data_IF_911162905579
#
_entry.id   IF_911162905579
#
_cell.length_a   1.000
_cell.length_b   1.000
_cell.length_c   1.000
_cell.angle_alpha   90.00
_cell.angle_beta   90.00
_cell.angle_gamma   90.00
#
_symmetry.space_group_name_H-M   'P 1'
#
loop_
_entity.id
_entity.type
_entity.pdbx_description
1 polymer ?
#
# COMPACT_ATOMS: atom_id res chain seq x y z
N UNK A 1 7.82 -27.27 14.84
CA UNK A 1 7.16 -25.82 14.52
C UNK A 1 5.94 -26.55 13.05
N UNK A 2 5.00 -26.19 13.09
CA UNK A 2 4.25 -26.07 12.24
C UNK A 2 5.05 -25.15 10.94
N UNK A 3 5.06 -25.71 9.53
CA UNK A 3 4.92 -24.70 8.74
C UNK A 3 3.95 -23.53 8.53
N UNK A 4 3.75 -22.64 9.08
CA UNK A 4 3.28 -22.08 8.98
C UNK A 4 3.07 -21.29 7.35
N UNK A 5 2.03 -21.38 6.67
CA UNK A 5 1.90 -20.60 5.11
C UNK A 5 1.63 -19.06 5.38
N UNK A 6 3.16 -18.54 4.83
CA UNK A 6 3.31 -17.42 5.03
C UNK A 6 2.77 -16.22 3.66
N UNK A 7 2.41 -15.09 3.62
CA UNK A 7 2.32 -14.33 2.15
C UNK A 7 3.36 -13.12 2.96
N UNK A 8 3.58 -12.78 1.84
CA UNK A 8 4.04 -11.26 2.08
C UNK A 8 3.26 -10.07 1.15
N UNK A 9 3.04 -8.91 2.06
CA UNK A 9 2.35 -8.16 1.94
C UNK A 9 2.93 -6.70 2.02
N UNK A 10 3.49 -6.38 0.58
CA UNK A 10 4.20 -5.12 0.13
C UNK A 10 3.19 -4.06 0.51
N UNK A 11 3.57 -3.14 1.37
CA UNK A 11 2.17 -2.08 1.57
C UNK A 11 2.84 -0.34 0.83
N UNK A 12 1.87 -0.09 -0.16
CA UNK A 12 2.26 1.27 -0.74
C UNK A 12 3.01 1.62 -1.64
N UNK A 13 4.20 0.82 -1.79
CA UNK A 13 5.44 1.42 -2.44
C UNK A 13 5.30 1.66 -3.88
N UNK A 14 4.37 2.96 -3.99
CA UNK A 14 4.30 3.97 -4.94
C UNK A 14 4.63 5.19 -4.88
N UNK A 15 5.21 5.51 -6.68
CA UNK A 15 5.69 6.80 -6.93
C UNK A 15 5.44 8.09 -6.10
N UNK A 16 4.23 8.56 -5.88
CA UNK A 16 3.88 9.55 -4.93
C UNK A 16 4.59 9.45 -3.87
N UNK A 17 4.62 8.09 -2.52
CA UNK A 17 5.35 7.89 -1.87
C UNK A 17 6.85 7.71 -1.88
N UNK A 18 7.16 7.34 -2.49
CA UNK A 18 8.73 7.48 -2.90
C UNK A 18 9.56 9.04 -3.29
N UNK A 19 10.49 9.17 -3.42
CA UNK A 19 11.40 10.18 -3.34
C UNK A 19 10.74 11.27 -4.72
N UNK A 20 10.54 12.47 -4.55
CA UNK A 20 10.09 13.29 -5.50
C UNK A 20 8.74 12.77 -6.07
N UNK A 21 7.85 12.26 -5.41
CA UNK A 21 6.46 11.96 -5.83
C UNK A 21 5.73 13.16 -4.53
N UNK A 22 4.66 12.82 -4.71
CA UNK A 22 3.27 14.14 -4.30
C UNK A 22 3.68 14.04 -2.98
N UNK A 23 3.87 12.83 -2.14
CA UNK A 23 3.75 12.69 -0.90
C UNK A 23 4.97 11.92 -0.05
N UNK A 24 6.13 12.18 -0.92
CA UNK A 24 7.46 11.67 -0.71
C UNK A 24 8.11 11.42 0.97
N UNK A 25 8.44 10.06 0.79
CA UNK A 25 8.97 9.23 1.86
C UNK A 25 10.35 9.58 1.93
N UNK A 26 11.24 9.74 2.80
CA UNK A 26 12.89 9.72 2.73
C UNK A 26 13.09 7.96 3.05
N UNK A 27 13.21 7.57 1.79
CA UNK A 27 13.84 5.93 1.97
C UNK A 27 12.82 5.19 1.24
N UNK A 28 11.78 6.17 0.94
CA UNK A 28 11.19 5.10 0.14
C UNK A 28 11.50 4.32 -1.37
N UNK A 29 12.43 4.85 -2.03
CA UNK A 29 13.24 4.35 -3.66
C UNK A 29 13.67 3.08 -2.56
N UNK A 30 14.64 3.53 -1.86
CA UNK A 30 15.31 2.43 -0.83
C UNK A 30 14.68 0.95 -0.61
N UNK A 31 13.55 0.94 0.06
CA UNK A 31 12.33 0.08 0.26
C UNK A 31 12.20 -0.82 -1.17
N UNK A 32 11.27 0.07 -2.11
CA UNK A 32 11.52 -0.43 -3.29
C UNK A 32 12.39 -1.43 -3.76
N UNK A 33 14.27 -0.91 -3.92
CA UNK A 33 14.95 -1.99 -4.06
C UNK A 33 15.36 -2.89 -3.09
N UNK A 34 15.00 -2.66 -1.92
CA UNK A 34 15.28 -3.36 -0.72
C UNK A 34 14.35 -4.44 -0.77
N UNK A 35 13.09 -4.14 -1.26
CA UNK A 35 11.82 -5.31 -1.21
C UNK A 35 12.53 -6.43 -2.87
N UNK A 36 12.72 -5.75 -3.47
CA UNK A 36 12.94 -6.53 -4.46
C UNK A 36 14.04 -7.33 -4.65
N UNK A 37 15.50 -6.83 -3.83
CA UNK A 37 16.50 -7.48 -3.48
C UNK A 37 16.07 -8.72 -2.34
N UNK A 38 15.30 -8.77 -1.19
CA UNK A 38 15.02 -9.93 -0.52
C UNK A 38 13.67 -10.52 -1.38
N UNK A 39 13.20 -10.55 -2.31
CA UNK A 39 12.08 -11.30 -3.30
C UNK A 39 12.82 -11.82 -3.85
N UNK A 40 14.04 -11.27 -4.20
CA UNK A 40 15.06 -12.12 -5.29
C UNK A 40 16.21 -13.42 -4.53
N UNK A 41 15.88 -13.52 -3.26
CA UNK A 41 16.41 -14.09 -2.35
C UNK A 41 16.06 -14.82 -1.57
N UNK A 42 14.19 -14.68 -1.10
CA UNK A 42 13.47 -15.36 -0.14
C UNK A 42 12.41 -15.69 -0.64
N UNK A 43 12.22 -15.13 -2.13
CA UNK A 43 10.90 -15.64 -2.73
C UNK A 43 10.05 -17.17 -2.35
N UNK A 44 10.95 -18.08 -2.38
CA UNK A 44 10.48 -19.40 -1.52
C UNK A 44 9.73 -19.59 -0.38
N UNK A 45 10.12 -18.28 0.59
CA UNK A 45 9.68 -18.33 1.99
C UNK A 45 8.05 -18.01 1.70
N UNK A 46 7.62 -17.54 0.42
CA UNK A 46 6.23 -17.25 0.64
C UNK A 46 5.32 -17.93 -0.21
N UNK A 47 4.39 -18.34 0.18
CA UNK A 47 3.23 -19.28 -0.59
C UNK A 47 2.48 -17.87 -1.74
N UNK A 48 2.37 -16.75 -1.19
CA UNK A 48 1.98 -15.81 -1.96
C UNK A 48 2.52 -14.70 -1.36
N UNK A 49 2.54 -13.40 -2.64
CA UNK A 49 2.87 -12.24 -2.52
C UNK A 49 2.00 -10.88 -3.38
N UNK A 50 1.70 -10.55 -2.22
CA UNK A 50 0.65 -9.23 -2.53
C UNK A 50 1.14 -8.13 -2.01
N UNK A 51 0.60 -7.25 -3.24
CA UNK A 51 0.97 -5.71 -2.59
C UNK A 51 -0.44 -4.92 -2.56
N UNK A 52 -0.42 -3.87 -1.83
CA UNK A 52 -1.24 -2.61 -1.34
C UNK A 52 -1.37 -1.42 -2.00
N UNK A 53 -2.27 -0.43 -3.00
CA UNK A 53 -2.12 0.88 -3.97
C UNK A 53 -3.36 1.61 -3.39
N UNK A 54 -2.72 2.85 -2.67
CA UNK A 54 -3.75 4.01 -2.67
C UNK A 54 -4.24 3.93 -4.36
N UNK A 55 -5.52 4.22 -4.49
CA UNK A 55 -5.60 4.62 -6.07
C UNK A 55 -7.63 5.51 -5.71
N UNK A 56 -7.00 6.31 -5.51
CA UNK A 56 -7.91 7.77 -5.25
C UNK A 56 -8.51 8.73 -6.54
N UNK A 57 -9.80 8.08 -6.70
CA UNK A 57 -10.57 8.89 -6.92
C UNK A 57 -11.28 10.22 -6.65
N UNK A 58 -12.16 10.44 -5.15
CA UNK A 58 -12.44 11.18 -5.24
C UNK A 58 -12.86 10.78 -3.44
N UNK A 59 -11.52 10.76 -3.04
CA UNK A 59 -11.54 10.61 -1.47
C UNK A 59 -11.85 12.05 -0.44
N UNK A 60 -12.53 12.87 -0.53
CA UNK A 60 -13.54 13.58 0.08
C UNK A 60 -12.61 14.17 0.71
N UNK A 61 -12.64 14.49 1.97
CA UNK A 61 -11.89 15.44 3.11
C UNK A 61 -10.45 15.06 3.43
N UNK A 62 -10.09 13.53 2.93
CA UNK A 62 -8.68 12.94 2.76
C UNK A 62 -7.90 14.13 1.73
N UNK A 63 -8.39 14.28 1.05
CA UNK A 63 -7.26 15.31 0.31
C UNK A 63 -7.50 16.72 0.83
N UNK A 64 -6.39 17.76 1.89
CA UNK A 64 -7.04 19.38 1.85
C UNK A 64 -7.38 20.13 1.04
N UNK A 65 -7.38 19.75 -0.57
CA UNK A 65 -7.58 20.38 -1.81
C UNK A 65 -9.01 20.52 -1.70
N UNK A 66 -9.90 19.70 -1.40
CA UNK A 66 -11.34 19.11 -1.24
C UNK A 66 -12.20 20.74 -0.18
N UNK A 67 -11.52 20.99 0.56
CA UNK A 67 -11.57 22.19 1.31
C UNK A 67 -10.85 23.44 1.30
N UNK A 68 -10.27 23.47 0.43
CA UNK A 68 -9.03 24.21 0.66
C UNK A 68 -8.38 25.17 1.50
N UNK A 69 -8.24 24.03 2.29
CA UNK A 69 -7.02 24.15 3.39
C UNK A 69 -5.62 23.39 2.60
N UNK A 70 -4.56 24.22 3.43
CA UNK A 70 -3.38 23.66 3.35
C UNK A 70 -3.51 21.98 4.67
N UNK A 71 -2.72 21.13 4.00
CA UNK A 71 -3.07 19.97 4.85
C UNK A 71 -1.88 19.89 5.74
N UNK A 72 -2.70 19.00 6.75
CA UNK A 72 -2.20 18.83 8.07
C UNK A 72 -0.76 17.49 8.24
N UNK A 73 -0.51 16.91 7.45
CA UNK A 73 -0.21 15.83 7.16
C UNK A 73 -0.20 14.70 8.71
N UNK A 74 -1.76 14.76 8.99
CA UNK A 74 -2.11 13.86 10.34
C UNK A 74 -3.28 13.30 9.60
N UNK A 75 -4.26 14.26 8.87
CA UNK A 75 -6.16 13.54 8.75
C UNK A 75 -6.21 14.12 7.33
N UNK A 76 -5.29 14.85 6.77
CA UNK A 76 -5.61 15.79 5.75
C UNK A 76 -4.22 15.81 5.11
N UNK A 77 -4.46 15.29 3.58
CA UNK A 77 -3.06 15.14 2.69
C UNK A 77 -2.88 16.28 1.18
N UNK A 78 -2.18 16.47 0.78
CA UNK A 78 -1.69 16.60 -0.73
C UNK A 78 -2.45 15.69 -1.45
N UNK A 79 -3.52 16.04 -2.62
CA UNK A 79 -3.47 15.07 -4.08
C UNK A 79 -2.24 14.01 -4.13
N UNK A 80 -2.41 13.00 -3.75
CA UNK A 80 -1.52 11.89 -4.12
C UNK A 80 -2.14 10.88 -4.89
N UNK A 81 -1.89 9.77 -5.04
CA UNK A 81 -2.09 8.33 -5.89
C UNK A 81 -3.31 8.42 -6.52
N UNK A 82 -3.50 9.68 -7.38
CA UNK A 82 -4.76 9.36 -8.29
C UNK A 82 -5.16 8.14 -9.00
N UNK A 83 -6.19 7.53 -9.05
CA UNK A 83 -6.34 6.23 -9.96
C UNK A 83 -6.02 6.79 -11.44
N UNK A 84 -4.77 5.64 -11.47
CA UNK A 84 -4.77 5.98 -13.44
C UNK A 84 -3.45 6.64 -14.00
N UNK A 85 -2.90 7.45 -12.80
CA UNK A 85 -1.88 8.26 -13.06
C UNK A 85 -0.39 7.58 -12.63
N UNK A 86 0.69 8.37 -13.17
CA UNK A 86 2.00 7.69 -12.96
C UNK A 86 2.09 7.80 -11.42
N UNK A 87 1.76 8.73 -10.66
CA UNK A 87 2.22 8.97 -9.11
C UNK A 87 1.26 7.34 -8.30
N UNK A 88 0.54 6.74 -9.01
CA UNK A 88 -0.52 5.84 -7.88
C UNK A 88 0.30 4.22 -8.77
N UNK A 89 1.12 4.50 -9.49
CA UNK A 89 2.49 3.23 -10.38
C UNK A 89 2.93 2.78 -8.99
N UNK A 90 3.03 1.53 -9.05
CA UNK A 90 4.20 0.94 -8.31
C UNK A 90 5.70 1.40 -8.67
N UNK A 91 6.18 1.81 -7.64
CA UNK A 91 7.78 2.04 -7.97
C UNK A 91 8.46 1.24 -8.80
N UNK A 92 9.59 1.91 -10.06
CA UNK A 92 10.22 1.21 -10.72
C UNK A 92 11.00 0.03 -10.64
N UNK A 93 12.01 0.81 -9.25
CA UNK A 93 12.80 -0.37 -9.21
C UNK A 93 12.07 -1.68 -7.52
N UNK A 94 10.40 -1.64 -7.91
CA UNK A 94 9.93 -2.86 -7.23
C UNK A 94 9.84 -3.36 -8.22
N UNK A 95 10.42 -5.15 -7.83
CA UNK A 95 10.03 -5.96 -9.12
C UNK A 95 8.49 -6.39 -8.82
N UNK A 96 7.52 -6.48 -9.68
CA UNK A 96 6.14 -6.22 -9.52
C UNK A 96 5.92 -8.05 -10.16
N UNK A 97 7.42 -8.57 -10.86
CA UNK A 97 6.94 -9.61 -11.55
C UNK A 97 6.75 -11.04 -10.42
N UNK A 98 6.69 -10.75 -9.12
CA UNK A 98 6.20 -11.71 -7.95
C UNK A 98 5.10 -11.38 -7.65
N UNK A 99 4.26 -10.43 -7.87
CA UNK A 99 3.39 -10.49 -7.14
C UNK A 99 1.82 -11.13 -7.60
N UNK A 100 1.04 -11.91 -6.66
CA UNK A 100 0.04 -12.57 -7.08
C UNK A 100 -1.51 -11.88 -6.90
N UNK A 101 -1.29 -10.84 -6.30
CA UNK A 101 -2.76 -9.99 -6.18
C UNK A 101 -2.11 -8.67 -6.17
N UNK A 102 -3.37 -7.81 -6.59
CA UNK A 102 -2.86 -6.34 -5.66
C UNK A 102 -4.75 -5.84 -5.08
N UNK A 103 -4.03 -4.86 -4.26
CA UNK A 103 -5.28 -4.96 -3.34
C UNK A 103 -5.88 -2.68 -3.80
N UNK A 104 -6.84 -2.62 -4.43
CA UNK A 104 -6.78 -1.16 -4.53
C UNK A 104 -7.41 -0.68 -3.32
N UNK A 105 -7.37 0.42 -2.69
CA UNK A 105 -8.19 1.36 -1.19
C UNK A 105 -8.21 2.97 -1.66
N UNK A 106 -8.67 2.94 -0.53
CA UNK A 106 -9.25 4.77 -0.81
C UNK A 106 -10.04 5.54 -2.18
N UNK A 107 -10.28 4.42 -2.76
CA UNK A 107 -11.33 4.82 -3.90
C UNK A 107 -11.68 6.66 -3.56
N UNK A 108 -12.96 6.73 -2.48
CA UNK A 108 -14.08 7.49 -2.33
C UNK A 108 -14.15 7.67 -1.04
N UNK A 109 -12.74 7.44 0.15
CA UNK A 109 -12.47 7.60 1.07
C UNK A 109 -11.54 7.65 1.86
N UNK A 110 -10.65 8.06 2.84
CA UNK A 110 -9.68 7.63 3.46
C UNK A 110 -9.71 6.10 3.32
N UNK A 111 -8.63 5.71 3.60
CA UNK A 111 -7.83 4.22 3.90
C UNK A 111 -6.60 3.95 4.04
N UNK A 112 -6.18 3.56 5.26
CA UNK A 112 -4.79 3.23 5.10
C UNK A 112 -4.46 1.89 5.32
N UNK A 113 -5.38 1.40 6.09
CA UNK A 113 -5.06 -0.73 6.13
C UNK A 113 -5.07 -1.00 4.78
N UNK A 114 -4.63 -2.27 4.41
CA UNK A 114 -4.18 -2.76 3.49
C UNK A 114 -5.77 -3.80 3.60
N UNK A 115 -6.25 -3.76 4.45
CA UNK A 115 -7.41 -5.15 4.32
C UNK A 115 -8.69 -4.09 4.30
N UNK A 116 -8.67 -2.76 3.81
CA UNK A 116 -9.59 -1.73 3.44
C UNK A 116 -9.91 -1.67 2.14
N UNK A 117 -8.60 -2.54 1.32
CA UNK A 117 -9.01 -2.64 0.11
C UNK A 117 -9.37 -3.90 -0.72
N UNK A 118 -9.90 -4.20 -1.67
CA UNK A 118 -10.39 -5.01 -3.06
C UNK A 118 -9.34 -5.12 -3.91
N UNK A 119 -9.49 -6.47 -3.94
CA UNK A 119 -8.26 -7.00 -5.44
C UNK A 119 -8.60 -6.04 -6.70
N UNK A 120 -8.08 -5.73 -7.04
CA UNK A 120 -8.02 -4.79 -8.70
C UNK A 120 -7.37 -5.54 -9.83
N UNK A 121 -7.36 -4.83 -10.86
CA UNK A 121 -6.38 -4.85 -11.86
C UNK A 121 -5.98 -3.53 -11.86
N UNK A 122 -4.56 -2.61 -11.51
CA UNK A 122 -4.71 -1.43 -11.86
C UNK A 122 -3.71 -1.62 -12.84
N UNK A 123 -2.81 -2.52 -13.38
CA UNK A 123 -2.09 -2.47 -14.56
C UNK A 123 -2.73 -2.77 -15.81
N UNK A 124 -4.39 -2.82 -15.92
CA UNK A 124 -5.07 -3.06 -17.03
C UNK A 124 -5.41 -1.50 -17.13
N UNK A 125 -5.27 -1.00 -16.53
CA UNK A 125 -5.21 0.70 -16.46
C UNK A 125 -4.58 1.47 -17.53
N UNK A 126 -4.93 2.45 -18.79
CA UNK A 126 -3.54 2.95 -19.22
C UNK A 126 -3.11 4.48 -18.31
N UNK A 127 -2.35 4.08 -18.21
CA UNK A 127 -1.27 5.02 -16.98
C UNK A 127 -1.51 6.58 -18.11
N UNK A 128 -2.41 7.72 -17.64
CA UNK A 128 -1.53 8.93 -18.28
C UNK A 128 -1.06 9.51 -18.48
N UNK A 129 0.56 10.47 -19.05
CA UNK A 129 1.69 10.89 -19.51
C UNK A 129 1.31 11.79 -18.23
N UNK A 130 2.61 12.05 -17.74
CA UNK A 130 2.82 13.00 -16.72
C UNK A 130 2.09 14.10 -16.89
N UNK A 131 1.46 15.23 -16.99
CA UNK A 131 1.12 16.33 -16.81
C UNK A 131 -0.19 16.35 -18.11
N UNK A 132 -0.93 14.99 -18.64
CA UNK A 132 -2.39 14.96 -19.58
C UNK A 132 -3.14 14.88 -18.45
N UNK A 133 -4.08 15.34 -18.87
CA UNK A 133 -5.52 14.74 -18.07
C UNK A 133 -6.23 13.79 -19.22
N UNK A 134 -6.45 12.52 -19.29
CA UNK A 134 -6.76 11.61 -20.13
C UNK A 134 -7.75 11.74 -20.31
N UNK A 135 -8.66 11.56 -21.10
CA UNK A 135 -9.62 11.50 -21.99
C UNK A 135 -10.78 10.28 -21.01
N UNK A 136 -11.92 11.39 -20.80
CA UNK A 136 -12.87 10.47 -19.78
C UNK A 136 -12.48 10.26 -18.27
N UNK A 137 -11.95 11.36 -17.61
CA UNK A 137 -11.83 11.69 -16.46
C UNK A 137 -12.93 12.01 -15.51
N UNK A 138 -13.13 11.55 -14.76
CA UNK A 138 -13.77 11.39 -13.71
C UNK A 138 -13.30 11.67 -12.10
N UNK A 139 -14.48 12.38 -11.40
CA UNK A 139 -13.73 13.03 -10.08
C UNK A 139 -13.59 14.68 -10.17
N UNK A 140 -13.01 15.22 -9.07
CA UNK A 140 -12.59 16.15 -9.13
C UNK A 140 -10.67 16.06 -9.37
N UNK A 141 -10.19 15.18 -9.31
CA UNK A 141 -8.55 15.16 -9.27
C UNK A 141 -8.19 14.64 -10.58
N UNK A 142 -9.07 14.36 -11.44
CA UNK A 142 -8.78 13.57 -12.74
C UNK A 142 -8.28 12.01 -12.97
N UNK A 143 -9.39 10.75 -12.07
CA UNK A 143 -9.24 9.81 -12.12
C UNK A 143 -9.88 9.67 -13.74
N UNK A 144 -9.20 8.29 -14.21
CA UNK A 144 -10.28 8.41 -15.06
C UNK A 144 -11.26 6.95 -15.32
N UNK A 145 -12.58 6.93 -15.60
CA UNK A 145 -13.35 6.02 -15.80
C UNK A 145 -12.78 4.79 -16.11
N UNK A 146 -12.35 4.35 -16.68
CA UNK A 146 -11.39 2.73 -16.39
C UNK A 146 -10.96 2.80 -15.16
N UNK A 147 -9.94 3.82 -14.56
CA UNK A 147 -9.52 3.46 -13.46
C UNK A 147 -10.00 3.45 -11.80
N UNK A 148 -11.21 4.23 -12.45
CA UNK A 148 -12.53 3.82 -11.54
C UNK A 148 -13.18 2.58 -11.23
N UNK A 149 -12.99 2.26 -12.28
CA UNK A 149 -13.93 0.82 -12.27
C UNK A 149 -12.61 -0.47 -12.60
N UNK A 150 -11.11 -0.26 -12.14
CA UNK A 150 -10.13 -0.89 -11.77
C UNK A 150 -10.80 -2.04 -10.76
N UNK A 151 -11.46 -1.84 -9.40
CA UNK A 151 -11.98 -2.63 -8.73
C UNK A 151 -13.38 -3.13 -9.14
N UNK A 152 -13.34 -4.50 -9.29
CA UNK A 152 -15.22 -4.79 -9.88
C UNK A 152 -16.01 -5.16 -8.33
N UNK A 153 -17.27 -4.51 -8.56
CA UNK A 153 -17.68 -4.90 -7.43
C UNK A 153 -18.22 -5.98 -7.03
N UNK A 154 -18.13 -6.09 -5.63
CA UNK A 154 -18.03 -7.76 -4.87
C UNK A 154 -16.78 -7.98 -5.02
N UNK A 155 -15.90 -7.63 -5.92
CA UNK A 155 -14.11 -8.08 -5.40
C UNK A 155 -13.55 -8.33 -4.04
N UNK A 156 -12.98 -10.01 -3.95
CA UNK A 156 -12.49 -9.95 -2.55
C UNK A 156 -11.31 -9.29 -1.81
N UNK A 157 -12.07 -8.80 -0.65
CA UNK A 157 -10.68 -7.89 0.05
C UNK A 157 -9.38 -9.13 0.39
N UNK A 158 -8.40 -8.04 1.31
CA UNK A 158 -7.21 -8.98 1.61
C UNK A 158 -7.49 -10.09 2.85
N UNK A 159 -8.16 -10.02 3.47
CA UNK A 159 -8.49 -10.63 4.55
C UNK A 159 -9.15 -11.25 4.02
N UNK A 160 -9.83 -11.79 3.04
CA UNK A 160 -10.95 -13.17 2.30
C UNK A 160 -10.17 -13.61 1.27
N UNK A 161 -9.04 -12.79 0.54
CA UNK A 161 -8.21 -13.81 -0.37
C UNK A 161 -7.20 -13.97 0.33
N UNK A 162 -6.58 -13.93 1.38
CA UNK A 162 -5.64 -14.63 2.00
C UNK A 162 -5.94 -15.86 2.98
N UNK A 163 -7.02 -15.47 3.41
CA UNK A 163 -7.47 -17.01 3.64
C UNK A 163 -8.10 -17.99 2.69
N UNK A 164 -8.45 -17.44 1.52
CA UNK A 164 -8.78 -18.28 0.36
C UNK A 164 -7.29 -19.08 0.20
N UNK A 165 -6.46 -18.48 0.08
CA UNK A 165 -5.22 -18.86 0.04
C UNK A 165 -4.54 -19.83 1.17
N UNK A 166 -4.91 -20.07 2.30
CA UNK A 166 -5.33 -20.69 3.12
C UNK A 166 -3.38 -19.97 3.96
N UNK A 167 -3.36 -18.51 4.37
CA UNK A 167 -2.45 -18.17 4.79
C UNK A 167 -2.44 -18.25 6.36
N UNK A 168 -1.86 -18.14 7.34
CA UNK A 168 -1.91 -18.35 8.47
C UNK A 168 -0.99 -17.16 9.12
N UNK A 169 0.07 -16.54 8.14
CA UNK A 169 0.93 -15.42 8.87
C UNK A 169 1.14 -14.68 7.77
N UNK A 170 1.82 -13.54 8.18
CA UNK A 170 2.09 -12.38 6.81
C UNK A 170 3.39 -11.51 7.11
N UNK A 171 4.11 -11.62 6.35
CA UNK A 171 5.05 -10.57 6.43
C UNK A 171 4.98 -9.30 5.80
N UNK A 172 5.30 -8.72 6.47
CA UNK A 172 4.82 -6.73 5.91
C UNK A 172 6.11 -5.88 5.82
N UNK A 173 6.10 -5.30 4.55
CA UNK A 173 6.96 -4.29 4.24
C UNK A 173 6.70 -3.08 3.42
N UNK A 174 6.79 -1.89 3.27
CA UNK A 174 6.60 -1.02 2.46
C UNK A 174 6.38 0.12 3.05
N UNK A 175 5.17 1.38 2.73
CA UNK A 175 5.32 2.47 3.04
C UNK A 175 3.84 3.21 3.62
N UNK A 176 3.44 3.42 4.47
CA UNK A 176 4.17 4.45 5.40
C UNK A 176 4.23 3.77 7.01
N UNK A 177 5.45 3.44 7.63
CA UNK A 177 5.09 3.03 8.81
C UNK A 177 4.25 3.22 9.58
N UNK A 178 4.55 4.64 9.93
CA UNK A 178 3.52 5.62 10.79
C UNK A 178 2.20 5.33 10.45
N UNK A 179 1.59 4.88 9.42
CA UNK A 179 0.25 5.19 8.83
C UNK A 179 -0.28 3.77 7.80
N UNK A 180 0.06 3.18 6.99
CA UNK A 180 -0.14 2.45 6.06
C UNK A 180 -0.10 0.72 6.48
N UNK A 181 1.69 0.97 6.91
CA UNK A 181 1.67 -0.43 7.72
C UNK A 181 1.54 -0.61 8.21
N UNK A 182 1.68 0.67 10.17
CA UNK A 182 0.93 0.17 11.16
C UNK A 182 -0.78 -0.40 11.24
N UNK A 183 -1.11 0.28 10.63
CA UNK A 183 -2.76 0.04 9.97
C UNK A 183 -3.02 -1.42 9.76
N UNK A 184 -2.29 -1.94 8.32
CA UNK A 184 -2.15 -3.33 7.95
C UNK A 184 -1.89 -4.16 8.50
N UNK A 185 -0.77 -3.90 9.92
CA UNK A 185 -0.33 -4.53 10.87
C UNK A 185 -1.63 -4.95 11.92
N UNK A 186 -2.02 -4.08 12.50
CA UNK A 186 -3.23 -4.42 13.68
C UNK A 186 -4.11 -4.80 13.00
N UNK A 187 -4.14 -4.77 12.22
CA UNK A 187 -5.42 -5.28 11.48
C UNK A 187 -5.29 -6.72 11.66
N UNK A 188 -4.60 -7.36 10.56
CA UNK A 188 -3.74 -8.48 10.54
C UNK A 188 -3.38 -8.93 11.89
N UNK A 189 -3.20 -8.45 12.58
CA UNK A 189 -3.27 -9.50 13.84
C UNK A 189 -4.72 -9.19 14.86
N UNK A 190 -5.54 -8.10 14.40
CA UNK A 190 -6.73 -8.48 15.23
C UNK A 190 -7.56 -9.72 14.16
N UNK A 191 -7.24 -9.61 13.30
CA UNK A 191 -7.40 -11.17 11.93
C UNK A 191 -7.26 -12.34 12.35
N UNK A 192 -6.08 -12.16 13.32
CA UNK A 192 -5.42 -13.47 14.03
C UNK A 192 -4.27 -13.87 13.14
N UNK A 193 -3.68 -13.09 12.06
CA UNK A 193 -2.71 -13.77 11.30
C UNK A 193 -1.39 -13.80 12.46
N UNK A 194 -0.05 -14.29 12.61
CA UNK A 194 1.00 -14.24 12.86
C UNK A 194 1.88 -13.17 11.62
N UNK A 195 1.83 -12.02 12.80
CA UNK A 195 2.76 -11.27 12.03
C UNK A 195 3.85 -11.27 11.82
N UNK A 196 4.85 -10.55 10.91
CA UNK A 196 6.23 -10.16 11.24
C UNK A 196 6.32 -8.60 10.53
N UNK A 197 7.09 -7.90 11.11
CA UNK A 197 7.53 -6.70 9.82
C UNK A 197 9.34 -6.36 9.74
N UNK A 198 9.47 -6.48 8.36
CA UNK A 198 10.77 -6.46 8.12
C UNK A 198 11.30 -4.47 8.36
N UNK A 199 11.94 -4.17 9.38
CA UNK A 199 12.38 -2.95 9.96
C UNK A 199 13.36 -2.45 9.17
N UNK A 200 13.88 -2.80 8.27
CA UNK A 200 15.09 -2.15 7.31
C UNK A 200 13.78 -2.52 5.75
N UNK A 201 13.02 -2.67 5.93
CA UNK A 201 11.71 -2.65 3.97
C UNK A 201 10.64 -2.03 4.44
N UNK A 202 10.84 -0.65 5.74
CA UNK A 202 9.87 0.02 5.60
C UNK A 202 10.27 1.60 5.83
N UNK A 203 9.54 2.11 5.67
CA UNK A 203 9.67 3.69 5.55
C UNK A 203 8.80 4.41 6.29
N UNK A 204 9.09 5.39 7.06
CA UNK A 204 7.78 6.47 7.95
C UNK A 204 7.76 7.80 7.08
N UNK A 205 7.36 8.39 7.37
CA UNK A 205 6.88 10.12 6.95
C UNK A 205 7.21 10.58 7.91
N UNK A 206 7.35 10.43 9.10
CA UNK A 206 8.12 10.98 10.25
C UNK A 206 8.79 9.70 10.91
N UNK A 207 10.03 10.37 11.13
CA UNK A 207 11.17 9.25 12.23
C UNK A 207 10.44 9.24 13.55
N UNK A 208 10.30 9.89 14.51
CA UNK A 208 9.71 9.56 15.85
C UNK A 208 8.35 8.81 15.90
N UNK A 209 7.54 9.27 14.83
CA UNK A 209 6.49 7.94 14.39
C UNK A 209 6.20 7.20 14.21
N UNK A 210 7.21 6.64 13.33
CA UNK A 210 7.21 5.39 12.41
C UNK A 210 8.01 4.58 13.77
N UNK A 211 8.70 5.12 14.82
CA UNK A 211 9.73 4.25 15.54
C UNK A 211 8.30 4.00 16.89
N UNK A 212 7.44 5.11 16.92
CA UNK A 212 6.32 4.59 17.84
C UNK A 212 5.48 3.71 17.40
N UNK A 213 5.43 3.72 16.38
CA UNK A 213 4.16 2.85 15.29
C UNK A 213 4.86 1.38 15.47
N UNK A 214 6.08 0.91 14.85
CA UNK A 214 6.76 0.25 15.16
C UNK A 214 6.77 -0.37 17.13
N UNK A 215 6.78 0.52 18.11
CA UNK A 215 7.07 -0.26 19.11
C UNK A 215 5.17 -0.62 19.97
N UNK A 216 4.44 -0.03 19.14
CA UNK A 216 2.66 -0.13 18.68
C UNK A 216 2.71 -1.71 18.57
N UNK A 217 3.02 -2.16 17.06
CA UNK A 217 2.65 -3.06 16.65
C UNK A 217 3.31 -4.31 17.59
N UNK A 218 4.80 -4.00 18.07
CA UNK A 218 5.61 -4.95 18.41
C UNK A 218 4.62 -4.97 20.04
N UNK A 219 3.99 -4.56 20.64
CA UNK A 219 2.98 -4.63 21.63
C UNK A 219 1.74 -5.21 21.28
N UNK A 220 1.49 -5.50 20.09
CA UNK A 220 0.07 -5.33 19.99
C UNK A 220 0.33 -6.87 19.77
N UNK A 221 1.82 -7.60 19.05
CA UNK A 221 2.13 -8.76 18.84
C UNK A 221 2.69 -9.22 17.65
N UNK A 222 2.90 -8.19 16.76
CA UNK A 222 3.84 -8.47 15.71
C UNK A 222 5.64 -9.10 15.90
N UNK A 223 5.70 -9.90 15.14
CA UNK A 223 7.88 -9.98 15.51
C UNK A 223 8.24 -8.62 14.33
N UNK A 224 8.67 -8.01 15.07
CA UNK A 224 10.07 -7.10 14.58
C UNK A 224 11.72 -8.00 14.10
N UNK A 225 11.51 -7.53 12.62
CA UNK A 225 12.99 -8.82 12.16
C UNK A 225 13.49 -7.39 11.20
N UNK A 226 14.68 -8.59 10.77
CA UNK A 226 15.60 -7.72 9.68
C UNK A 226 15.16 -8.44 8.24
N UNK A 227 15.42 -8.44 7.12
CA UNK A 227 15.10 -8.80 6.03
C UNK A 227 16.42 -10.08 5.81
#
# INVERSE_FOLDING_TARGET
MENLNRALVIVDVQNDFCEGGALGVTGGAAVAAGVSEHLAEHADAYAAVAATRDWHVDPGTHFAAATGAEPDFRTTWPVHCVAGTAGAELHPDLDAEHLDAEFLKGLHTDAYSGFDGALGEPDAVPTGAAGERPSGTVGPYGATAVAAAAVESGAPGLDEWLREQGMDAITVVGIATDHCVRATVLDALDAGYEVTVLTDLVAGVDEAAAQAALHEMEAAGAILASS
#
